data_IF_055055968968
#
_entry.id   IF_055055968968
#
_cell.length_a   1.000
_cell.length_b   1.000
_cell.length_c   1.000
_cell.angle_alpha   90.00
_cell.angle_beta   90.00
_cell.angle_gamma   90.00
#
_symmetry.space_group_name_H-M   'P 1'
#
loop_
_entity.id
_entity.type
_entity.pdbx_description
1 polymer ?
#
# COMPACT_ATOMS: atom_id res chain seq x y z
N UNK A 1 8.02 -8.38 -11.42
CA UNK A 1 7.09 -7.97 -10.75
C UNK A 1 7.45 -6.68 -9.59
N UNK A 2 6.14 -6.16 -9.87
CA UNK A 2 6.07 -4.61 -8.73
C UNK A 2 5.93 -4.66 -7.81
N UNK A 3 6.51 -5.66 -6.17
CA UNK A 3 6.21 -5.59 -4.82
C UNK A 3 5.87 -4.81 -4.36
N UNK A 4 6.40 -3.28 -4.78
CA UNK A 4 5.38 -2.05 -4.39
C UNK A 4 4.38 -1.83 -4.50
N UNK A 5 4.07 -2.01 -5.51
CA UNK A 5 2.58 -2.05 -6.18
C UNK A 5 1.37 -3.00 -5.54
N UNK A 6 1.58 -4.06 -5.36
CA UNK A 6 1.38 -5.25 -4.42
C UNK A 6 0.95 -4.89 -3.07
N UNK A 7 2.13 -4.41 -2.55
CA UNK A 7 2.07 -4.27 -1.31
C UNK A 7 1.01 -2.80 -0.91
N UNK A 8 1.20 -1.63 -1.88
CA UNK A 8 0.55 -0.91 -1.41
C UNK A 8 -0.97 -0.93 -2.06
N UNK A 9 -1.34 -1.76 -2.81
CA UNK A 9 -2.51 -2.23 -3.02
C UNK A 9 -3.25 -3.13 -1.99
N UNK A 10 -2.37 -4.07 -1.54
CA UNK A 10 -2.95 -4.76 -0.84
C UNK A 10 -3.24 -4.12 0.63
N UNK A 11 -2.58 -3.04 1.18
CA UNK A 11 -3.09 -1.83 2.41
C UNK A 11 -3.87 -0.98 2.28
N UNK A 12 -4.21 -0.78 1.23
CA UNK A 12 -5.42 -0.21 0.53
C UNK A 12 -6.61 -0.74 0.96
N UNK A 13 -6.73 -2.02 0.00
CA UNK A 13 -8.13 -2.90 -0.10
C UNK A 13 -8.07 -3.56 1.04
N UNK A 14 -7.51 -4.05 1.83
CA UNK A 14 -7.57 -4.94 3.69
C UNK A 14 -7.44 -3.61 4.40
N UNK A 15 -7.32 -2.43 4.24
CA UNK A 15 -7.86 -1.09 5.32
C UNK A 15 -9.78 -1.13 5.17
N UNK A 16 -9.50 -1.25 3.63
CA UNK A 16 -11.11 -0.23 3.11
C UNK A 16 -12.01 -1.34 2.31
N UNK A 17 -11.68 -2.24 3.18
CA UNK A 17 -12.73 -3.51 3.00
C UNK A 17 -13.75 -3.25 2.14
N UNK A 18 -13.51 -3.15 0.98
CA UNK A 18 -14.33 -2.78 -0.08
C UNK A 18 -14.97 -1.48 -0.66
N UNK A 19 -14.81 -0.72 0.40
CA UNK A 19 -15.79 0.81 0.33
C UNK A 19 -14.75 2.01 -0.42
N UNK A 20 -15.29 1.74 -1.74
CA UNK A 20 -14.49 2.86 -2.30
C UNK A 20 -14.12 4.34 -2.02
N UNK A 21 -15.17 4.79 -0.84
CA UNK A 21 -14.82 6.23 -0.64
C UNK A 21 -13.53 5.44 0.96
N UNK A 22 -13.29 4.40 1.73
CA UNK A 22 -12.75 4.29 2.35
C UNK A 22 -10.49 4.20 1.22
N UNK A 23 -11.37 3.94 0.47
CA UNK A 23 -10.22 3.59 -0.71
C UNK A 23 -9.08 4.74 -1.03
N UNK A 24 -10.34 5.88 -1.36
CA UNK A 24 -9.52 7.26 -1.77
C UNK A 24 -8.89 7.86 -0.16
N UNK A 25 -9.78 7.36 0.91
CA UNK A 25 -9.58 8.36 1.70
C UNK A 25 -8.12 8.10 2.29
N UNK A 26 -7.93 6.64 2.58
CA UNK A 26 -6.68 5.56 2.71
C UNK A 26 -5.55 5.92 2.15
N UNK A 27 -5.70 6.14 0.42
CA UNK A 27 -4.88 6.81 -0.63
C UNK A 27 -4.10 8.07 0.11
N UNK A 28 -4.96 8.76 0.43
CA UNK A 28 -5.04 10.40 0.59
C UNK A 28 -3.97 10.29 2.17
N UNK A 29 -4.09 9.93 2.99
CA UNK A 29 -3.57 9.63 4.68
C UNK A 29 -2.26 9.16 4.18
N UNK A 30 -1.97 8.19 2.82
CA UNK A 30 -0.40 7.41 2.75
C UNK A 30 0.13 8.54 1.67
N UNK A 31 -0.49 9.46 0.83
CA UNK A 31 0.29 10.66 -0.05
C UNK A 31 0.77 11.39 1.06
N UNK A 32 0.33 11.54 2.16
CA UNK A 32 0.43 12.84 3.60
C UNK A 32 1.60 12.43 3.86
N UNK A 33 2.10 10.82 3.87
CA UNK A 33 3.59 10.51 4.45
C UNK A 33 4.65 10.13 3.43
N UNK A 34 4.57 11.21 2.41
CA UNK A 34 5.57 11.12 1.12
C UNK A 34 5.28 10.37 0.03
N UNK A 35 4.23 9.08 0.22
CA UNK A 35 4.28 8.28 -0.50
C UNK A 35 3.60 8.99 -1.88
N UNK A 36 4.17 8.54 -3.31
CA UNK A 36 4.01 8.91 -4.64
C UNK A 36 2.84 7.76 -5.17
N UNK A 37 1.39 7.30 -4.35
CA UNK A 37 0.95 6.24 -4.74
C UNK A 37 0.11 6.18 -5.41
N UNK A 38 -0.15 7.36 -6.84
CA UNK A 38 -0.41 7.66 -7.93
C UNK A 38 0.25 6.59 -9.17
N UNK A 39 1.46 6.93 -8.85
CA UNK A 39 2.70 6.83 -9.30
C UNK A 39 2.98 5.38 -9.30
N UNK A 40 2.79 4.44 -8.14
CA UNK A 40 3.10 2.81 -7.72
C UNK A 40 1.97 2.54 -8.51
N UNK A 41 0.79 2.98 -8.09
CA UNK A 41 -0.37 2.31 -8.38
C UNK A 41 -0.48 2.59 -10.15
N UNK A 42 0.19 3.18 -10.41
CA UNK A 42 0.14 2.66 -12.48
C UNK A 42 1.31 2.04 -12.55
N UNK A 43 1.85 1.84 -11.78
CA UNK A 43 3.43 1.05 -12.26
C UNK A 43 4.63 1.93 -12.78
N UNK A 44 4.39 3.40 -12.24
CA UNK A 44 5.61 3.98 -12.61
C UNK A 44 6.91 4.28 -11.85
N UNK A 45 6.43 3.83 -10.60
CA UNK A 45 7.46 3.63 -9.28
C UNK A 45 8.09 2.02 -9.55
N UNK A 46 9.41 2.64 -9.58
CA UNK A 46 10.25 1.40 -9.65
C UNK A 46 10.10 0.75 -8.44
N UNK A 47 10.94 -1.06 -7.95
CA UNK A 47 10.83 -1.39 -7.25
C UNK A 47 12.17 -0.96 -6.06
N UNK A 48 11.98 -0.40 -4.88
CA UNK A 48 13.03 0.59 -3.84
C UNK A 48 12.93 -0.58 -2.61
N UNK A 49 13.92 -0.64 -1.94
CA UNK A 49 14.35 -1.34 -0.75
C UNK A 49 13.73 -0.91 0.31
N UNK A 50 13.78 0.69 0.49
CA UNK A 50 13.38 1.43 1.25
C UNK A 50 12.14 2.24 0.84
N UNK A 51 12.05 1.84 0.06
CA UNK A 51 10.41 2.10 -0.22
C UNK A 51 9.57 1.13 0.12
N UNK A 52 9.55 -0.02 0.00
CA UNK A 52 9.15 -1.12 0.87
C UNK A 52 8.78 -1.40 2.00
N UNK A 53 10.39 -1.15 2.83
CA UNK A 53 10.34 -0.48 4.25
C UNK A 53 8.99 0.05 4.93
N UNK A 54 9.45 1.54 4.15
CA UNK A 54 8.46 2.41 4.34
C UNK A 54 7.06 2.07 4.46
N UNK A 55 6.45 1.38 3.35
CA UNK A 55 5.29 0.77 3.57
C UNK A 55 4.96 -0.33 4.32
N UNK A 56 6.17 -1.13 4.45
CA UNK A 56 5.61 -2.13 5.79
C UNK A 56 5.19 -1.30 7.33
N UNK A 57 6.22 -0.22 7.62
CA UNK A 57 5.89 0.97 8.64
C UNK A 57 4.59 1.20 8.06
N UNK A 58 3.92 1.90 7.27
CA UNK A 58 2.92 2.06 7.11
C UNK A 58 1.56 1.13 7.47
N UNK A 59 1.73 -0.05 6.70
CA UNK A 59 0.96 -0.75 7.05
C UNK A 59 0.57 -1.49 8.55
N UNK A 60 1.81 -1.12 9.39
CA UNK A 60 1.76 -1.18 10.83
C UNK A 60 0.74 -0.34 11.48
N UNK A 61 1.03 0.87 11.15
CA UNK A 61 0.01 2.12 11.34
C UNK A 61 -0.95 2.00 11.27
N UNK A 62 -1.57 1.24 10.24
CA UNK A 62 -2.85 1.43 9.86
C UNK A 62 -3.89 -0.03 9.91
N UNK A 63 -2.57 -1.24 11.41
CA UNK A 63 -3.02 -2.28 11.80
C UNK A 63 -2.93 -3.31 10.61
N UNK A 64 -2.80 -3.30 9.17
CA UNK A 64 -2.53 -4.37 8.31
C UNK A 64 -1.56 -5.25 8.44
N UNK A 65 -1.88 -6.60 8.48
CA UNK A 65 -1.26 -7.69 8.35
C UNK A 65 -0.46 -7.94 6.98
N UNK A 66 0.21 -7.43 6.97
CA UNK A 66 1.24 -7.89 5.20
C UNK A 66 1.14 -9.45 5.30
N UNK A 67 1.08 -9.79 6.06
CA UNK A 67 1.21 -11.66 6.26
C UNK A 67 0.45 -12.50 5.56
N UNK A 68 -0.68 -11.46 5.56
CA UNK A 68 -1.95 -12.38 5.34
C UNK A 68 -2.01 -12.36 3.34
N UNK A 69 -1.02 -11.38 2.45
CA UNK A 69 -0.38 -11.14 1.88
C UNK A 69 0.46 -12.25 0.90
N UNK A 70 0.86 -12.88 1.77
CA UNK A 70 2.02 -13.86 1.30
C UNK A 70 1.05 -15.20 1.29
N UNK A 71 0.31 -15.61 2.17
CA UNK A 71 -0.78 -16.52 2.46
C UNK A 71 -1.82 -16.58 1.13
N UNK A 72 -1.93 -15.63 0.65
CA UNK A 72 -2.90 -15.46 -0.50
C UNK A 72 -2.62 -16.20 -1.90
N UNK A 73 -1.64 -16.94 -1.47
CA UNK A 73 -0.65 -17.23 -2.63
C UNK A 73 -0.78 -18.79 -2.84
#
# INVERSE_FOLDING_TARGET
MNTIKQILNFIIKEKAQGNTFQELNIQMRIMMKGINVKGILEGKVPDDPALSEKLKEIAKEFDVDLEKMAVSI
#
